data_IF_387137489271
#
_entry.id   IF_387137489271
#
_cell.length_a   1.000
_cell.length_b   1.000
_cell.length_c   1.000
_cell.angle_alpha   90.00
_cell.angle_beta   90.00
_cell.angle_gamma   90.00
#
_symmetry.space_group_name_H-M   'P 1'
#
loop_
_entity.id
_entity.type
_entity.pdbx_description
1 polymer ?
#
# COMPACT_ATOMS: atom_id res chain seq x y z
N UNK A 1 14.34 18.23 28.71
CA UNK A 1 13.98 18.58 27.13
C UNK A 1 13.70 17.32 26.49
N UNK A 2 12.02 17.43 25.93
CA UNK A 2 11.64 15.95 25.42
C UNK A 2 13.08 15.56 23.92
N UNK A 3 13.60 14.68 23.93
CA UNK A 3 14.82 14.45 23.10
C UNK A 3 13.81 14.23 21.70
N UNK A 4 14.52 14.98 20.90
CA UNK A 4 13.85 14.95 19.69
C UNK A 4 13.79 13.29 19.45
N UNK A 5 12.56 13.08 19.04
CA UNK A 5 12.14 11.91 18.29
C UNK A 5 12.75 11.93 16.91
N UNK A 6 13.94 10.35 16.55
CA UNK A 6 14.64 10.16 15.03
C UNK A 6 13.35 10.65 14.18
N UNK A 7 14.04 11.45 12.94
CA UNK A 7 13.13 11.42 12.02
C UNK A 7 13.42 10.35 11.79
N UNK A 8 12.29 9.55 11.50
CA UNK A 8 12.23 8.24 10.86
C UNK A 8 12.95 8.42 9.12
N UNK A 9 13.67 8.03 8.71
CA UNK A 9 14.34 8.18 7.31
C UNK A 9 13.09 7.18 7.04
N UNK A 10 12.17 7.85 5.98
CA UNK A 10 11.06 6.86 5.30
C UNK A 10 11.63 6.28 4.33
N UNK A 11 12.48 4.92 4.67
CA UNK A 11 12.58 4.27 3.34
C UNK A 11 11.70 3.82 2.53
N UNK A 12 12.42 3.57 1.41
CA UNK A 12 11.22 3.13 0.37
C UNK A 12 11.24 1.51 0.71
N UNK A 13 10.36 0.73 0.98
CA UNK A 13 10.02 -0.52 0.53
C UNK A 13 11.15 -1.56 -0.57
N UNK A 14 11.91 -2.04 0.03
CA UNK A 14 12.96 -2.77 -0.86
C UNK A 14 12.37 -4.31 -1.47
N UNK A 15 11.28 -4.68 -1.31
CA UNK A 15 10.58 -5.79 -1.26
C UNK A 15 10.73 -6.27 -3.15
N UNK A 16 11.22 -7.64 -3.26
CA UNK A 16 11.20 -7.94 -4.72
C UNK A 16 9.43 -8.05 -5.10
N UNK A 17 9.82 -7.69 -6.08
CA UNK A 17 8.30 -7.92 -6.86
C UNK A 17 8.36 -9.53 -7.41
N UNK A 18 7.59 -10.34 -7.32
CA UNK A 18 7.39 -11.62 -7.79
C UNK A 18 5.91 -11.71 -8.84
N UNK A 19 5.24 -10.50 -9.42
CA UNK A 19 4.33 -10.56 -9.89
C UNK A 19 4.70 -10.70 -11.37
N UNK A 20 4.00 -11.29 -12.58
CA UNK A 20 3.81 -10.87 -13.80
C UNK A 20 3.51 -9.61 -14.20
N UNK A 21 4.32 -9.06 -15.35
CA UNK A 21 3.56 -7.45 -16.10
C UNK A 21 1.89 -7.32 -16.11
N UNK A 22 1.02 -8.41 -16.92
CA UNK A 22 -0.30 -8.41 -16.46
C UNK A 22 -0.57 -8.44 -15.20
N UNK A 23 -0.32 -9.13 -14.11
CA UNK A 23 -0.80 -8.76 -12.62
C UNK A 23 -0.24 -7.44 -11.90
N UNK A 24 1.13 -7.06 -12.59
CA UNK A 24 1.03 -5.27 -12.17
C UNK A 24 0.21 -4.48 -13.17
N UNK A 25 -0.25 -4.85 -13.98
CA UNK A 25 -1.48 -3.90 -15.14
C UNK A 25 -2.34 -3.84 -14.22
N UNK A 26 -2.64 -5.11 -13.38
CA UNK A 26 -3.92 -4.87 -13.14
C UNK A 26 -4.18 -4.76 -11.45
N UNK A 27 -3.08 -4.92 -10.81
CA UNK A 27 -2.58 -4.14 -9.77
C UNK A 27 -2.49 -2.31 -9.93
N UNK A 28 -2.38 -1.91 -10.78
CA UNK A 28 -2.26 -0.79 -10.76
C UNK A 28 -3.68 0.08 -11.10
N UNK A 29 -4.51 -0.73 -12.39
CA UNK A 29 -5.84 -0.56 -12.53
C UNK A 29 -6.78 -0.50 -11.25
N UNK A 30 -6.45 -1.49 -10.31
CA UNK A 30 -7.35 -1.77 -9.24
C UNK A 30 -6.81 -0.43 -8.13
N UNK A 31 -5.71 -0.48 -8.08
CA UNK A 31 -4.97 0.82 -7.08
C UNK A 31 -5.68 2.16 -7.24
N UNK A 32 -5.83 2.22 -9.03
CA UNK A 32 -6.06 3.54 -9.47
C UNK A 32 -7.30 3.81 -8.90
N UNK A 33 -8.62 2.48 -9.16
CA UNK A 33 -9.51 2.99 -8.73
C UNK A 33 -9.97 3.18 -7.49
N UNK A 34 -9.15 2.29 -6.56
CA UNK A 34 -9.98 2.18 -4.98
C UNK A 34 -8.69 2.66 -4.43
N UNK A 35 -7.46 3.45 -4.62
CA UNK A 35 -6.66 3.47 -3.44
C UNK A 35 -5.97 5.46 -3.67
N UNK A 36 -5.93 5.14 -4.88
CA UNK A 36 -5.67 6.49 -5.71
C UNK A 36 -5.88 8.06 -4.93
N UNK A 37 -7.55 7.40 -4.77
CA UNK A 37 -7.43 9.06 -4.53
C UNK A 37 -7.45 9.32 -2.98
N UNK A 38 -7.04 8.31 -2.19
CA UNK A 38 -6.24 9.36 -0.91
C UNK A 38 -4.69 8.55 -1.01
N UNK A 39 -4.24 7.49 -1.21
CA UNK A 39 -2.99 6.99 -1.26
C UNK A 39 -2.29 7.63 -2.49
N UNK A 40 -2.01 8.66 -2.83
CA UNK A 40 -1.45 9.28 -4.17
C UNK A 40 0.50 8.73 -3.50
N UNK A 41 0.95 8.11 -4.72
CA UNK A 41 2.41 7.30 -4.97
C UNK A 41 3.09 8.65 -4.79
N UNK A 42 3.03 9.87 -6.08
CA UNK A 42 3.70 10.61 -6.64
C UNK A 42 3.62 11.73 -5.55
N UNK A 43 4.14 11.66 -4.45
CA UNK A 43 4.67 12.61 -3.52
C UNK A 43 3.86 12.30 -1.96
N UNK A 44 2.80 11.48 -1.83
CA UNK A 44 2.56 11.86 -0.69
C UNK A 44 1.42 12.63 -0.47
N UNK A 45 0.06 12.42 -0.88
CA UNK A 45 -1.11 13.12 -0.41
C UNK A 45 -1.36 13.42 1.07
N UNK A 46 -2.96 13.54 1.09
CA UNK A 46 -3.30 13.58 2.43
C UNK A 46 -3.12 12.16 3.59
N UNK A 47 -2.61 11.30 3.36
CA UNK A 47 -2.20 10.00 4.01
C UNK A 47 -0.96 9.50 3.31
N UNK A 48 -0.81 8.62 4.31
CA UNK A 48 0.60 8.06 4.17
C UNK A 48 0.72 7.33 2.82
N UNK A 49 2.40 7.39 2.07
CA UNK A 49 2.57 6.89 0.79
C UNK A 49 3.03 5.63 0.43
N UNK A 50 2.19 4.86 0.37
CA UNK A 50 2.29 2.88 0.35
C UNK A 50 3.79 2.28 0.30
N UNK A 51 4.56 3.57 -0.56
CA UNK A 51 6.18 3.04 -0.73
C UNK A 51 6.75 2.94 0.36
N UNK A 52 7.11 4.17 1.25
CA UNK A 52 7.44 4.13 2.56
C UNK A 52 6.58 3.33 3.90
N UNK A 53 5.80 2.53 3.56
CA UNK A 53 5.46 1.84 4.52
C UNK A 53 5.94 0.67 5.21
N UNK A 54 5.99 0.34 6.23
CA UNK A 54 6.71 -1.07 6.93
C UNK A 54 6.51 -2.35 6.08
N UNK A 55 7.57 -2.82 6.14
CA UNK A 55 7.30 -4.38 4.76
C UNK A 55 5.95 -5.15 5.72
N UNK A 56 6.23 -5.31 6.96
CA UNK A 56 5.38 -5.54 7.67
C UNK A 56 3.75 -5.48 7.57
N UNK A 57 3.58 -4.14 7.55
CA UNK A 57 2.34 -3.51 7.48
C UNK A 57 1.62 -3.86 6.00
N UNK A 58 2.56 -3.79 4.92
CA UNK A 58 1.93 -4.05 3.68
C UNK A 58 1.84 -5.57 3.45
N UNK A 59 2.75 -6.19 4.03
CA UNK A 59 2.39 -7.88 4.19
C UNK A 59 1.24 -8.25 4.77
N UNK A 60 0.42 -7.18 5.79
CA UNK A 60 -0.92 -7.42 6.37
C UNK A 60 -1.98 -6.94 5.47
N UNK A 61 -1.38 -6.24 4.24
CA UNK A 61 -2.52 -5.79 3.43
C UNK A 61 -3.57 -6.44 3.22
N UNK A 62 -3.93 -7.90 3.20
CA UNK A 62 -5.49 -8.16 3.07
C UNK A 62 -6.31 -8.12 3.72
N UNK A 63 -5.24 -8.29 5.33
CA UNK A 63 -6.03 -7.80 6.34
C UNK A 63 -6.55 -6.46 6.77
N UNK A 64 -5.77 -5.59 6.39
CA UNK A 64 -6.44 -4.24 6.70
C UNK A 64 -7.23 -3.59 5.59
N UNK A 65 -7.18 -4.14 4.20
CA UNK A 65 -7.77 -3.99 3.50
C UNK A 65 -9.29 -4.76 2.93
N UNK A 66 -9.46 -5.92 3.23
CA UNK A 66 -10.26 -7.00 3.37
C UNK A 66 -11.11 -7.03 4.63
N UNK A 67 -10.35 -7.20 5.78
CA UNK A 67 -11.05 -7.18 7.12
C UNK A 67 -11.18 -5.95 8.08
N UNK A 68 -10.41 -4.67 7.14
CA UNK A 68 -10.88 -3.14 7.86
C UNK A 68 -10.25 -3.42 9.13
N UNK A 69 -9.08 -3.69 9.57
CA UNK A 69 -8.30 -3.51 10.61
C UNK A 69 -8.06 -1.96 11.04
N UNK A 70 -8.01 -1.07 9.86
CA UNK A 70 -7.44 0.13 10.11
C UNK A 70 -8.98 1.00 9.49
N UNK A 71 -9.91 0.62 9.40
CA UNK A 71 -11.23 1.20 9.66
C UNK A 71 -11.62 2.37 10.39
N UNK A 72 -11.25 2.23 11.99
CA UNK A 72 -11.07 2.82 13.14
C UNK A 72 -10.09 4.24 12.73
N UNK A 73 -9.11 4.04 11.86
CA UNK A 73 -8.25 5.25 11.76
C UNK A 73 -8.45 5.59 10.37
N UNK A 74 -9.66 5.29 9.22
CA UNK A 74 -10.40 5.69 8.21
C UNK A 74 -10.00 5.31 7.16
N UNK A 75 -9.36 4.10 7.08
CA UNK A 75 -9.08 3.19 6.04
C UNK A 75 -10.17 2.29 5.84
N UNK A 76 -11.01 2.47 4.70
CA UNK A 76 -12.07 1.71 4.13
C UNK A 76 -11.76 0.44 3.82
N UNK A 77 -13.13 -0.77 4.10
CA UNK A 77 -12.79 -1.73 3.71
C UNK A 77 -13.04 -1.72 2.58
N UNK A 78 -12.38 -2.82 2.14
CA UNK A 78 -12.86 -3.51 0.80
C UNK A 78 -12.78 -4.58 0.27
N UNK A 79 -13.32 -5.45 1.45
CA UNK A 79 -13.33 -7.04 1.69
C UNK A 79 -14.42 -7.52 0.82
N UNK A 80 -15.48 -6.64 0.50
CA UNK A 80 -16.70 -6.95 -0.37
C UNK A 80 -16.43 -6.64 -1.69
N UNK A 81 -15.42 -6.40 -2.20
CA UNK A 81 -15.11 -5.18 -4.03
C UNK A 81 -14.21 -6.17 -4.17
N UNK A 82 -12.25 -6.40 -3.95
CA UNK A 82 -11.37 -6.97 -4.23
C UNK A 82 -10.98 -8.27 -3.48
N UNK A 83 -10.93 -9.42 -4.32
CA UNK A 83 -10.47 -10.66 -3.48
C UNK A 83 -8.81 -10.51 -3.52
N UNK A 84 -8.69 -12.00 -2.43
CA UNK A 84 -7.12 -11.69 -2.03
C UNK A 84 -6.13 -11.72 -3.51
N UNK A 85 -6.46 -12.39 -3.96
CA UNK A 85 -5.73 -12.30 -5.24
C UNK A 85 -5.28 -10.60 -6.04
N UNK A 86 -6.57 -10.02 -6.39
CA UNK A 86 -6.58 -8.50 -6.68
C UNK A 86 -5.94 -8.03 -5.13
N UNK A 87 -5.94 -8.09 -4.27
CA UNK A 87 -5.55 -7.24 -2.91
C UNK A 87 -3.64 -7.99 -3.52
N UNK A 88 -3.21 -8.95 -3.37
CA UNK A 88 -2.05 -8.76 -3.79
C UNK A 88 -1.55 -8.51 -4.89
N UNK A 89 -1.96 -8.43 -5.71
CA UNK A 89 -1.78 -7.78 -7.27
C UNK A 89 -1.50 -6.69 -6.89
N UNK A 90 -2.18 -5.58 -6.18
CA UNK A 90 -2.14 -4.04 -5.91
C UNK A 90 -0.86 -4.08 -5.29
N UNK A 91 -0.61 -4.92 -4.10
CA UNK A 91 0.34 -4.84 -3.20
C UNK A 91 1.92 -5.13 -3.87
N UNK A 92 1.80 -6.09 -4.81
CA UNK A 92 3.37 -6.14 -6.11
C UNK A 92 3.08 -4.92 -6.78
N UNK A 93 2.09 -4.56 -7.29
CA UNK A 93 2.18 -3.06 -8.11
C UNK A 93 2.51 -2.06 -6.94
N UNK A 94 2.47 -1.99 -5.96
CA UNK A 94 3.28 -1.19 -4.39
C UNK A 94 4.39 -1.23 -4.71
N UNK A 95 5.07 -2.26 -4.39
CA UNK A 95 6.54 -3.22 -4.75
C UNK A 95 7.30 -2.63 -5.86
N UNK A 96 6.79 -2.56 -7.13
CA UNK A 96 7.41 -2.18 -8.19
C UNK A 96 7.43 -0.75 -8.55
N UNK A 97 6.90 0.17 -7.39
CA UNK A 97 7.01 1.58 -7.29
C UNK A 97 7.37 2.52 -6.33
N UNK A 98 7.71 1.27 -5.79
CA UNK A 98 8.86 1.52 -4.61
C UNK A 98 10.39 1.33 -5.39
N UNK A 99 10.24 0.39 -5.68
CA UNK A 99 11.64 0.23 -6.61
C UNK A 99 12.18 1.14 -7.82
N UNK A 100 11.17 2.15 -7.77
CA UNK A 100 11.51 3.43 -8.82
C UNK A 100 11.91 4.44 -8.07
#
# INVERSE_FOLDING_TARGET
MPTPIPMEVKTKLNVAVTASASQLAEGAKLFDVYCSGCHKLNGGGTIPNLTYSKPEIINMIDDIVRKGIFLPKGMPKFGDRLSSQQVKNIQQFIYAKAKK
#
